data_IF_433329343318
#
_entry.id   IF_433329343318
#
_cell.length_a   1.000
_cell.length_b   1.000
_cell.length_c   1.000
_cell.angle_alpha   90.00
_cell.angle_beta   90.00
_cell.angle_gamma   90.00
#
_symmetry.space_group_name_H-M   'P 1'
#
loop_
_entity.id
_entity.type
_entity.pdbx_description
1 polymer ?
#
# COMPACT_ATOMS: atom_id res chain seq x y z
N UNK A 1 12.14 7.97 19.11
CA UNK A 1 11.39 8.20 19.24
C UNK A 1 10.31 8.74 17.92
N UNK A 2 9.73 7.64 17.36
CA UNK A 2 8.76 7.53 16.37
C UNK A 2 7.65 8.38 16.56
N UNK A 3 7.74 9.62 15.28
CA UNK A 3 6.76 10.23 14.84
C UNK A 3 6.76 9.99 13.77
N UNK A 4 5.72 8.91 13.64
CA UNK A 4 4.88 7.96 12.80
C UNK A 4 4.09 9.33 11.95
N UNK A 5 3.72 9.43 10.45
CA UNK A 5 2.90 10.24 9.89
C UNK A 5 1.76 9.94 10.55
N UNK A 6 1.13 10.97 11.66
CA UNK A 6 0.13 10.30 11.75
C UNK A 6 -1.11 10.78 10.55
N UNK A 7 -1.88 10.04 10.63
CA UNK A 7 -3.22 9.77 9.99
C UNK A 7 -3.81 11.57 9.47
N UNK A 8 -3.68 12.11 10.64
CA UNK A 8 -3.62 13.59 10.32
C UNK A 8 -3.05 14.83 9.67
N UNK A 9 -1.86 14.37 9.60
CA UNK A 9 -0.90 14.79 9.05
C UNK A 9 -0.69 14.40 7.22
N UNK A 10 -1.03 13.45 7.11
CA UNK A 10 -1.21 12.70 5.60
C UNK A 10 -2.81 13.73 5.20
N UNK A 11 -3.70 13.45 6.40
CA UNK A 11 -4.92 14.48 5.50
C UNK A 11 -4.87 15.73 5.29
N UNK A 12 -4.11 16.64 5.97
CA UNK A 12 -3.80 18.02 6.30
C UNK A 12 -2.53 18.02 4.79
N UNK A 13 -2.09 17.19 4.86
CA UNK A 13 -1.15 17.64 3.03
C UNK A 13 -2.17 16.98 2.10
N UNK A 14 -3.17 16.20 2.01
CA UNK A 14 -4.10 16.03 1.12
C UNK A 14 -4.66 17.10 1.04
N UNK A 15 -5.40 17.71 2.60
CA UNK A 15 -6.62 18.91 2.08
C UNK A 15 -5.31 20.24 1.19
N UNK A 16 -4.29 20.39 1.86
CA UNK A 16 -3.48 21.52 1.21
C UNK A 16 -2.94 21.49 0.32
N UNK A 17 -3.21 20.40 -0.74
CA UNK A 17 -2.69 19.86 -1.96
C UNK A 17 -4.05 19.84 -2.89
N UNK A 18 -5.25 19.97 -1.95
CA UNK A 18 -6.74 20.30 -2.78
C UNK A 18 -6.58 21.83 -3.00
N UNK A 19 -6.11 22.89 -2.35
CA UNK A 19 -6.58 23.86 -2.67
C UNK A 19 -5.62 24.56 -3.46
N UNK A 20 -4.84 23.37 -4.05
CA UNK A 20 -3.68 24.38 -5.31
C UNK A 20 -4.72 24.18 -6.35
N UNK A 21 -5.51 23.14 -6.63
CA UNK A 21 -6.15 23.07 -7.86
C UNK A 21 -7.14 23.92 -7.97
N UNK A 22 -6.63 25.47 -8.28
CA UNK A 22 -7.02 26.41 -9.01
C UNK A 22 -7.52 26.05 -10.66
N UNK A 23 -8.50 25.78 -11.67
CA UNK A 23 -8.64 25.36 -12.78
C UNK A 23 -7.96 26.36 -13.74
N UNK A 24 -6.87 25.75 -14.58
CA UNK A 24 -6.23 26.43 -15.59
C UNK A 24 -7.27 26.55 -16.84
N UNK A 25 -7.51 27.55 -17.39
CA UNK A 25 -8.27 27.94 -18.70
C UNK A 25 -7.86 26.88 -19.65
N UNK A 26 -9.00 25.79 -19.56
CA UNK A 26 -9.05 25.34 -21.11
C UNK A 26 -8.85 25.12 -22.16
N UNK A 27 -7.94 23.75 -22.32
CA UNK A 27 -7.72 23.18 -24.07
C UNK A 27 -9.41 22.42 -24.14
N UNK A 28 -10.12 22.53 -24.97
CA UNK A 28 -11.13 21.81 -24.70
C UNK A 28 -11.44 20.87 -25.93
N UNK A 29 -10.48 19.97 -26.15
CA UNK A 29 -11.07 19.11 -26.95
C UNK A 29 -10.36 17.45 -26.82
N UNK A 30 -10.03 17.17 -25.71
CA UNK A 30 -9.64 15.99 -24.92
C UNK A 30 -10.30 15.58 -23.56
N UNK A 31 -11.36 14.46 -23.90
CA UNK A 31 -12.35 13.77 -23.24
C UNK A 31 -11.86 14.12 -21.55
N UNK A 32 -12.66 15.16 -20.99
CA UNK A 32 -11.69 15.89 -19.69
C UNK A 32 -12.62 14.78 -18.56
N UNK A 33 -11.80 13.81 -18.16
CA UNK A 33 -12.49 13.09 -16.72
C UNK A 33 -11.97 14.11 -15.61
N UNK A 34 -13.33 14.57 -15.04
CA UNK A 34 -12.67 15.24 -13.80
C UNK A 34 -12.17 14.61 -12.67
N UNK A 35 -10.99 15.30 -12.23
CA UNK A 35 -9.66 14.72 -11.32
C UNK A 35 -10.77 14.15 -10.12
N UNK A 36 -12.18 14.88 -9.66
CA UNK A 36 -13.15 14.88 -8.16
C UNK A 36 -13.88 12.71 -8.75
N UNK A 37 -13.68 12.98 -9.85
CA UNK A 37 -14.55 11.27 -10.31
C UNK A 37 -13.42 10.06 -10.51
N UNK A 38 -12.01 10.62 -10.41
CA UNK A 38 -11.03 9.54 -9.94
C UNK A 38 -10.83 9.10 -8.26
N UNK A 39 -11.50 10.22 -7.57
CA UNK A 39 -11.19 9.90 -5.90
C UNK A 39 -11.66 8.55 -5.27
N UNK A 40 -12.78 8.11 -6.03
CA UNK A 40 -13.14 6.78 -5.60
C UNK A 40 -11.97 5.60 -5.62
N UNK A 41 -11.76 5.69 -7.13
CA UNK A 41 -10.52 4.81 -7.51
C UNK A 41 -8.91 4.86 -6.59
N UNK A 42 -8.97 6.13 -6.10
CA UNK A 42 -7.69 6.92 -5.31
C UNK A 42 -7.57 5.67 -4.05
N UNK A 43 -9.12 5.86 -3.50
CA UNK A 43 -9.57 5.57 -2.07
C UNK A 43 -9.32 4.42 -2.09
N UNK A 44 -9.75 3.10 -2.90
CA UNK A 44 -9.83 1.96 -3.15
C UNK A 44 -8.65 1.71 -3.37
N UNK A 45 -7.26 1.91 -3.71
CA UNK A 45 -5.95 1.75 -4.35
C UNK A 45 -5.62 1.72 -2.46
N UNK A 46 -6.02 3.07 -1.62
CA UNK A 46 -5.63 3.21 -0.32
C UNK A 46 -5.84 2.45 0.41
N UNK A 47 -7.43 1.81 0.50
CA UNK A 47 -7.99 0.78 1.33
C UNK A 47 -7.25 -0.52 0.74
N UNK A 48 -6.70 -1.00 0.18
CA UNK A 48 -6.11 -2.31 -0.63
C UNK A 48 -4.59 -2.28 -0.10
N UNK A 49 -3.92 -1.04 -0.20
CA UNK A 49 -2.48 -1.22 0.42
C UNK A 49 -2.80 -1.07 1.82
N UNK A 50 -3.47 -0.66 2.13
CA UNK A 50 -3.73 -0.64 3.90
C UNK A 50 -3.48 -2.08 4.65
N UNK A 51 -5.02 -2.94 3.61
CA UNK A 51 -5.00 -4.39 3.70
C UNK A 51 -3.73 -5.22 3.50
N UNK A 52 -2.95 -5.08 2.68
CA UNK A 52 -2.24 -5.70 2.30
C UNK A 52 -0.85 -5.22 3.63
N UNK A 53 -0.93 -3.82 3.87
CA UNK A 53 0.34 -3.61 5.06
C UNK A 53 -0.10 -4.64 6.21
N UNK A 54 -1.57 -4.23 6.48
CA UNK A 54 -2.08 -5.55 7.58
C UNK A 54 -2.05 -6.62 7.87
N UNK A 55 -2.00 -7.36 6.65
CA UNK A 55 -1.33 -8.82 6.25
C UNK A 55 -0.18 -9.13 6.65
N UNK A 56 0.87 -8.26 6.12
CA UNK A 56 2.47 -8.35 6.15
C UNK A 56 3.06 -7.78 7.29
N UNK A 57 2.34 -7.28 7.88
CA UNK A 57 3.33 -6.32 9.52
C UNK A 57 1.93 -6.70 11.31
N UNK A 58 0.65 -7.03 10.42
CA UNK A 58 -0.50 -7.35 11.61
C UNK A 58 -1.19 -5.54 11.96
N UNK A 59 -2.25 -6.07 12.53
CA UNK A 59 -3.01 -4.88 13.12
C UNK A 59 -2.48 -4.28 14.27
N UNK A 60 -1.91 -2.94 13.75
CA UNK A 60 -1.20 -2.51 15.19
C UNK A 60 -1.91 -1.66 15.82
N UNK A 61 -3.14 -1.27 15.40
CA UNK A 61 -4.55 -0.54 16.12
C UNK A 61 -4.91 -1.50 17.32
N UNK A 62 -5.46 -2.82 16.81
CA UNK A 62 -5.68 -3.90 17.82
C UNK A 62 -4.33 -3.98 18.62
N UNK A 63 -2.99 -4.14 18.54
CA UNK A 63 -2.11 -4.40 19.16
C UNK A 63 -1.74 -3.82 19.87
N UNK A 64 -2.11 -1.92 19.34
CA UNK A 64 -1.69 -1.10 20.61
C UNK A 64 -2.34 -0.91 21.81
N UNK A 65 -3.73 -1.49 21.60
CA UNK A 65 -5.13 -1.76 22.48
C UNK A 65 -4.96 -2.96 23.44
N UNK A 66 -4.05 -3.94 23.54
CA UNK A 66 -3.50 -5.04 23.93
C UNK A 66 -4.54 -6.00 23.60
N UNK A 67 -4.97 -5.91 22.71
CA UNK A 67 -6.02 -6.99 21.99
C UNK A 67 -5.07 -8.30 21.38
N UNK A 68 -5.53 -9.44 21.15
CA UNK A 68 -5.36 -10.41 20.71
C UNK A 68 -5.25 -9.91 19.30
N UNK A 69 -4.05 -10.49 18.91
CA UNK A 69 -3.89 -10.34 16.82
C UNK A 69 -3.47 -11.12 16.59
N UNK A 70 -4.36 -12.33 15.32
CA UNK A 70 -3.41 -12.94 14.64
C UNK A 70 -1.97 -12.80 14.32
N UNK A 71 -1.25 -13.80 14.34
CA UNK A 71 -0.07 -13.35 13.21
C UNK A 71 -0.14 -12.73 12.48
N UNK A 72 1.20 -12.10 11.87
CA UNK A 72 1.13 -11.43 10.73
C UNK A 72 2.29 -12.50 9.88
N UNK A 73 2.25 -11.89 8.34
CA UNK A 73 3.76 -12.69 7.21
C UNK A 73 4.62 -12.33 7.68
N UNK A 74 5.06 -11.34 8.75
CA UNK A 74 6.34 -10.96 9.03
C UNK A 74 6.86 -11.37 10.85
N UNK A 75 5.38 -11.73 11.24
CA UNK A 75 6.01 -12.33 12.66
C UNK A 75 5.81 -14.00 12.05
N UNK A 76 5.63 -14.69 11.18
CA UNK A 76 5.29 -16.18 11.27
C UNK A 76 6.97 -16.13 10.84
N UNK A 77 7.51 -15.79 9.95
CA UNK A 77 8.73 -15.54 9.27
C UNK A 77 9.76 -15.10 10.35
N UNK A 78 8.86 -14.12 11.52
CA UNK A 78 9.97 -13.70 12.84
C UNK A 78 10.45 -14.97 13.67
N UNK A 79 9.09 -16.03 13.86
CA UNK A 79 9.53 -17.60 14.40
C UNK A 79 10.93 -18.01 13.79
N UNK A 80 10.58 -18.22 12.52
CA UNK A 80 11.49 -19.19 11.55
C UNK A 80 13.10 -18.49 11.60
N UNK A 81 12.95 -17.54 11.36
CA UNK A 81 14.46 -16.88 11.10
C UNK A 81 14.88 -16.72 12.39
N UNK A 82 14.28 -16.60 13.48
CA UNK A 82 15.00 -16.11 14.85
C UNK A 82 15.67 -17.74 15.43
N UNK A 83 14.31 -18.21 15.23
CA UNK A 83 14.75 -19.83 15.31
C UNK A 83 16.11 -20.36 14.98
N UNK A 84 16.25 -19.99 13.48
CA UNK A 84 17.51 -20.35 12.62
C UNK A 84 18.66 -19.83 12.63
N UNK A 85 18.80 -18.67 13.81
CA UNK A 85 19.98 -18.05 13.98
C UNK A 85 19.93 -18.52 15.60
N UNK A 86 19.48 -18.59 16.48
CA UNK A 86 20.09 -19.09 17.78
C UNK A 86 19.60 -20.67 18.26
N UNK A 87 19.91 -21.07 17.07
CA UNK A 87 19.86 -22.87 17.46
C UNK A 87 20.38 -23.48 16.45
N UNK A 88 21.25 -24.40 16.22
CA UNK A 88 21.77 -25.57 15.27
C UNK A 88 20.94 -26.99 15.36
N UNK A 89 19.81 -26.78 15.94
CA UNK A 89 19.09 -28.08 16.00
C UNK A 89 17.67 -27.60 14.86
N UNK A 90 17.89 -29.25 14.48
CA UNK A 90 16.39 -29.47 13.41
C UNK A 90 15.36 -28.49 13.93
N UNK A 91 14.45 -28.07 13.22
CA UNK A 91 13.44 -26.86 13.35
C UNK A 91 12.29 -27.44 13.86
N UNK A 92 11.93 -26.41 15.07
CA UNK A 92 10.81 -27.24 15.87
C UNK A 92 9.47 -27.43 15.28
N UNK A 93 8.55 -27.80 15.33
CA UNK A 93 6.91 -28.15 15.23
C UNK A 93 6.56 -26.37 14.62
N UNK A 94 6.66 -25.78 15.80
CA UNK A 94 5.87 -24.57 15.13
C UNK A 94 6.74 -23.74 14.28
N UNK A 95 8.17 -23.59 14.12
CA UNK A 95 9.30 -23.43 13.12
C UNK A 95 8.27 -23.50 11.55
N UNK A 96 8.23 -25.30 11.51
CA UNK A 96 7.33 -26.10 10.53
C UNK A 96 5.98 -25.45 9.96
N UNK A 97 5.33 -25.16 11.29
CA UNK A 97 4.06 -24.73 10.68
C UNK A 97 3.44 -23.42 10.59
N UNK A 98 4.22 -22.42 11.43
CA UNK A 98 4.85 -21.23 10.95
C UNK A 98 5.30 -21.07 8.98
N UNK A 99 6.20 -21.73 8.90
CA UNK A 99 6.53 -21.44 7.44
C UNK A 99 5.57 -22.14 6.60
N UNK A 100 4.71 -22.96 6.36
CA UNK A 100 4.16 -23.46 5.86
C UNK A 100 2.55 -22.79 5.65
N UNK A 101 2.33 -21.70 6.60
CA UNK A 101 1.25 -21.10 6.35
C UNK A 101 1.80 -19.70 6.29
N UNK A 102 2.77 -19.30 6.48
CA UNK A 102 3.41 -18.38 5.73
C UNK A 102 3.43 -18.25 4.15
N UNK A 103 4.39 -19.39 3.82
CA UNK A 103 4.08 -19.77 2.63
C UNK A 103 3.24 -19.78 1.50
N UNK A 104 1.73 -19.89 1.85
CA UNK A 104 0.62 -19.95 1.48
C UNK A 104 0.06 -18.77 1.69
N UNK A 105 0.36 -17.58 2.51
CA UNK A 105 -0.08 -16.51 2.85
C UNK A 105 0.60 -15.92 1.75
N UNK A 106 1.92 -15.52 1.55
CA UNK A 106 2.65 -15.03 0.48
C UNK A 106 2.18 -15.20 -1.09
N UNK A 107 1.83 -16.46 -1.40
CA UNK A 107 1.29 -17.05 -2.36
C UNK A 107 0.48 -15.48 -2.57
N UNK A 108 -0.71 -15.60 -1.99
CA UNK A 108 -2.01 -14.79 -1.83
C UNK A 108 -1.38 -13.15 -1.86
N UNK A 109 -0.58 -12.65 -1.46
CA UNK A 109 0.02 -11.66 -0.99
C UNK A 109 0.28 -11.24 -2.00
N UNK A 110 1.31 -11.94 -2.49
CA UNK A 110 2.03 -11.38 -4.08
C UNK A 110 1.52 -11.30 -4.64
N UNK A 111 -0.08 -12.18 -4.96
CA UNK A 111 -0.52 -11.92 -5.99
C UNK A 111 -1.69 -10.94 -5.88
N UNK A 112 -1.96 -10.56 -4.66
CA UNK A 112 -2.82 -9.01 -4.93
C UNK A 112 -2.16 -8.04 -4.88
N UNK A 113 -0.58 -7.74 -4.40
CA UNK A 113 0.32 -6.70 -4.06
C UNK A 113 0.20 -6.68 -5.88
N UNK A 114 0.67 -7.60 -6.86
CA UNK A 114 0.90 -7.07 -8.30
C UNK A 114 -0.72 -7.11 -8.89
N UNK A 115 -1.56 -7.26 -8.13
CA UNK A 115 -2.70 -6.57 -8.68
C UNK A 115 -3.21 -4.90 -8.23
N UNK A 116 -2.56 -4.93 -7.24
CA UNK A 116 -2.67 -3.04 -6.57
C UNK A 116 -1.56 -2.85 -7.50
N UNK A 117 -0.11 -2.68 -7.95
CA UNK A 117 0.50 -2.27 -8.84
C UNK A 117 0.31 -2.15 -9.89
N UNK A 118 -0.53 -3.22 -10.65
CA UNK A 118 -1.30 -2.57 -11.60
C UNK A 118 -2.87 -1.41 -11.58
N UNK A 119 -3.54 -1.60 -10.55
CA UNK A 119 -4.75 -0.89 -10.15
C UNK A 119 -3.70 1.31 -10.21
N UNK A 120 -2.66 1.12 -9.24
CA UNK A 120 -1.87 2.19 -9.11
C UNK A 120 -1.32 2.51 -10.72
N UNK A 121 -1.18 1.91 -11.40
CA UNK A 121 -0.35 2.25 -12.61
C UNK A 121 -1.54 2.58 -13.73
N UNK A 122 -2.85 2.07 -13.18
CA UNK A 122 -4.33 2.47 -14.36
C UNK A 122 -4.47 3.48 -13.75
N UNK A 123 -4.58 3.79 -12.63
CA UNK A 123 -4.79 5.35 -11.66
C UNK A 123 -3.81 6.48 -12.65
N UNK A 124 -2.63 6.24 -12.54
CA UNK A 124 -1.67 7.14 -12.63
C UNK A 124 -1.83 7.79 -14.27
N UNK A 125 -2.45 6.47 -15.26
CA UNK A 125 -2.31 6.58 -16.34
C UNK A 125 -3.88 8.19 -16.83
N UNK A 126 -5.16 7.52 -15.78
CA UNK A 126 -5.67 8.20 -15.88
C UNK A 126 -5.72 9.55 -15.38
N UNK A 127 -4.84 9.65 -14.27
CA UNK A 127 -4.78 10.93 -13.78
C UNK A 127 -3.65 11.80 -14.65
N UNK A 128 -3.03 11.22 -15.77
CA UNK A 128 -1.99 11.89 -16.55
C UNK A 128 -3.21 12.50 -18.06
N UNK A 129 -3.84 11.91 -18.55
CA UNK A 129 -5.02 12.06 -19.41
C UNK A 129 -5.84 13.55 -18.88
N UNK A 130 -5.95 13.68 -17.55
CA UNK A 130 -6.77 14.98 -16.94
C UNK A 130 -5.86 16.28 -16.64
N UNK A 131 -4.88 15.63 -16.76
CA UNK A 131 -3.94 17.05 -17.07
C UNK A 131 -3.27 17.62 -15.59
N UNK A 132 -3.66 16.42 -14.53
CA UNK A 132 -3.38 16.58 -13.27
C UNK A 132 -1.75 16.98 -12.68
N UNK A 133 -1.33 18.09 -11.97
CA UNK A 133 0.41 17.80 -11.52
C UNK A 133 0.66 16.82 -11.29
N UNK A 134 2.20 16.75 -11.94
CA UNK A 134 2.76 15.65 -11.35
C UNK A 134 2.92 14.94 -9.93
N UNK A 135 3.09 13.91 -9.52
CA UNK A 135 3.18 13.39 -8.03
C UNK A 135 4.53 12.82 -7.75
N UNK A 136 5.09 13.56 -7.02
CA UNK A 136 6.27 12.61 -6.34
C UNK A 136 5.80 11.12 -6.71
N UNK A 137 7.09 10.80 -7.08
CA UNK A 137 7.16 8.89 -7.34
C UNK A 137 6.37 8.27 -8.24
N UNK A 138 5.51 9.33 -9.03
CA UNK A 138 5.15 8.74 -10.02
C UNK A 138 6.24 8.59 -11.06
N UNK A 139 6.16 7.38 -11.78
CA UNK A 139 6.99 6.87 -12.64
C UNK A 139 6.48 8.29 -13.99
N UNK A 140 7.40 8.97 -14.81
CA UNK A 140 7.06 9.76 -15.57
C UNK A 140 7.38 9.08 -16.84
N UNK A 141 6.19 9.18 -18.05
CA UNK A 141 6.08 8.55 -18.95
C UNK A 141 7.23 8.72 -20.01
N UNK A 142 7.96 7.61 -20.58
CA UNK A 142 8.56 7.71 -21.17
C UNK A 142 7.24 7.71 -22.69
N UNK A 143 7.44 9.36 -22.93
CA UNK A 143 7.01 9.28 -24.26
C UNK A 143 8.22 8.81 -25.30
N UNK A 144 7.49 7.76 -26.01
CA UNK A 144 8.41 7.57 -27.15
C UNK A 144 8.23 8.75 -28.00
N UNK A 145 9.31 9.54 -27.79
CA UNK A 145 9.64 10.08 -29.72
C UNK A 145 10.18 8.95 -30.41
#
# INVERSE_FOLDING_TARGET
>A
VDDGVSAQTIAEHVAKNLEQFRPLPQREDQTYVPIRSLLPQARLVETQLMELERQLEGDRSLSSREFETPPSLSDRLGVVTWGLWESTSAPTGTMRVSFDIASREFETFKTDLAALVKAVEALETELEKTGAPYTPGRRPGWSQD
#
